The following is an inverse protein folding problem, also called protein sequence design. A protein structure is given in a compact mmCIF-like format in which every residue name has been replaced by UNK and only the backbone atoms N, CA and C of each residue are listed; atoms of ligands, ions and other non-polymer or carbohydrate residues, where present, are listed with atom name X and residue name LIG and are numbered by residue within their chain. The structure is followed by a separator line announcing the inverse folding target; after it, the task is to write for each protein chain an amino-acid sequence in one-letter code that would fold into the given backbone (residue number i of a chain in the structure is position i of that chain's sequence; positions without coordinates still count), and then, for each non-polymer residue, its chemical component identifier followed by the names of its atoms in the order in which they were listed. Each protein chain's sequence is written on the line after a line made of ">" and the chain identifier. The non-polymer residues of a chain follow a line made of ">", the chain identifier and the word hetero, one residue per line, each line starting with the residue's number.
data_IF_122880807958
#
_entry.id   IF_122880807958
#
_cell.length_a   1.000
_cell.length_b   1.000
_cell.length_c   1.000
_cell.angle_alpha   90.00
_cell.angle_beta   90.00
_cell.angle_gamma   90.00
#
_symmetry.space_group_name_H-M   'P 1'
#
loop_
_entity.id
_entity.type
_entity.pdbx_description
1 polymer ?
#
# COMPACT_ATOMS: atom_id res chain seq x y z
N UNK A 1 38.66 25.14 -6.68
CA UNK A 1 37.56 25.60 -5.68
C UNK A 1 36.34 24.58 -5.50
N UNK A 2 36.38 23.33 -5.00
CA UNK A 2 35.25 22.55 -4.57
C UNK A 2 33.90 22.99 -3.85
N UNK A 3 33.11 23.21 -4.67
CA UNK A 3 31.84 24.19 -3.94
C UNK A 3 31.70 22.95 -3.20
N UNK A 4 31.42 23.17 -1.40
CA UNK A 4 31.19 22.21 -0.53
C UNK A 4 29.46 22.44 -0.45
N UNK A 5 28.86 20.97 -1.09
CA UNK A 5 27.52 20.98 -1.36
C UNK A 5 26.82 21.02 0.44
N UNK A 6 25.89 21.75 0.49
CA UNK A 6 24.91 21.81 1.95
C UNK A 6 25.11 20.44 2.58
N UNK A 7 24.73 19.98 3.98
CA UNK A 7 24.40 18.83 3.90
C UNK A 7 22.65 18.43 4.30
N UNK A 8 22.12 19.10 3.93
CA UNK A 8 20.48 18.62 3.31
C UNK A 8 20.44 18.48 2.65
N UNK A 9 21.00 19.29 1.43
CA UNK A 9 21.39 18.54 0.12
C UNK A 9 21.63 17.21 -0.22
N UNK A 10 23.02 16.86 0.46
CA UNK A 10 23.38 15.28 0.53
C UNK A 10 22.26 14.21 1.03
N UNK A 11 21.83 14.87 2.22
CA UNK A 11 20.87 14.11 2.57
C UNK A 11 20.18 13.60 2.06
N UNK A 12 19.06 14.84 1.07
CA UNK A 12 17.80 14.79 0.47
C UNK A 12 18.65 13.64 -0.67
N UNK A 13 19.75 14.09 -1.71
CA UNK A 13 20.67 13.25 -2.69
C UNK A 13 20.23 12.17 -2.26
N UNK A 14 21.02 11.73 -1.14
CA UNK A 14 20.95 9.90 -0.65
C UNK A 14 19.30 9.54 -0.01
N UNK A 15 18.56 10.83 -0.01
CA UNK A 15 16.84 9.96 0.55
C UNK A 15 16.82 9.90 -1.22
N UNK A 16 17.07 10.36 -1.90
CA UNK A 16 16.45 10.70 -3.64
C UNK A 16 17.12 9.18 -4.23
N UNK A 17 18.05 8.65 -4.08
CA UNK A 17 19.01 7.69 -4.21
C UNK A 17 19.26 6.17 -3.83
N UNK A 18 18.37 5.91 -2.71
CA UNK A 18 17.58 4.95 -2.52
C UNK A 18 16.26 4.27 -3.12
N UNK A 19 16.51 3.51 -3.90
CA UNK A 19 15.64 2.40 -4.32
C UNK A 19 14.57 2.58 -3.80
N UNK A 20 13.41 2.80 -3.81
CA UNK A 20 12.09 2.50 -2.78
C UNK A 20 11.55 1.08 -3.10
N UNK A 21 11.74 0.17 -1.87
CA UNK A 21 11.91 -1.51 -2.38
C UNK A 21 10.23 -1.59 -3.06
N UNK A 22 10.03 -2.16 -3.61
CA UNK A 22 9.08 -3.09 -3.98
C UNK A 22 7.50 -2.84 -4.15
N UNK A 23 6.60 -1.84 -3.35
CA UNK A 23 5.78 -1.72 -2.86
C UNK A 23 4.71 -0.47 -3.96
N UNK A 24 4.27 -0.76 -4.88
CA UNK A 24 3.51 0.34 -5.68
C UNK A 24 2.98 1.52 -4.54
N UNK A 25 3.43 2.76 -4.71
CA UNK A 25 2.52 3.81 -4.06
C UNK A 25 1.45 4.02 -4.92
N UNK A 26 0.03 4.11 -4.11
CA UNK A 26 -1.05 4.45 -4.39
C UNK A 26 -1.35 5.64 -4.41
N UNK A 27 -1.45 6.79 -5.75
CA UNK A 27 -1.45 8.50 -5.42
C UNK A 27 -2.83 8.66 -5.97
N UNK A 28 -4.02 8.97 -5.18
CA UNK A 28 -5.23 9.61 -5.38
C UNK A 28 -4.97 10.81 -5.72
N UNK A 29 -5.62 10.85 -7.04
CA UNK A 29 -6.10 12.97 -6.93
C UNK A 29 -7.22 12.84 -7.13
N UNK A 30 -7.80 14.03 -6.47
CA UNK A 30 -8.46 14.78 -6.04
C UNK A 30 -9.11 16.20 -6.94
N UNK A 31 -10.30 16.62 -6.74
CA UNK A 31 -10.60 17.96 -6.66
C UNK A 31 -11.76 17.87 -8.02
N UNK A 32 -12.13 19.48 -8.17
CA UNK A 32 -13.45 19.71 -8.94
C UNK A 32 -13.40 19.67 -10.73
N UNK A 33 -14.27 19.34 -11.34
CA UNK A 33 -14.30 19.61 -12.73
C UNK A 33 -13.83 20.61 -12.99
N UNK A 34 -12.65 20.00 -14.19
CA UNK A 34 -11.91 21.03 -14.98
C UNK A 34 -10.94 21.70 -14.09
N UNK A 35 -10.38 21.52 -13.11
CA UNK A 35 -9.24 22.25 -12.31
C UNK A 35 -7.92 21.75 -13.09
N UNK A 36 -8.32 20.45 -13.82
CA UNK A 36 -6.76 20.71 -14.42
C UNK A 36 -6.35 19.13 -14.01
N UNK A 37 -7.16 17.93 -13.37
CA UNK A 37 -6.43 17.44 -12.64
C UNK A 37 -5.11 15.85 -14.12
N UNK A 38 -6.30 15.91 -15.05
CA UNK A 38 -5.84 15.16 -16.28
C UNK A 38 -4.80 15.88 -17.03
N UNK A 39 -4.98 16.91 -17.21
CA UNK A 39 -3.43 17.79 -17.27
C UNK A 39 -2.30 17.70 -16.71
N UNK A 40 -2.54 17.46 -14.89
CA UNK A 40 -1.50 17.95 -14.26
C UNK A 40 -0.98 15.95 -14.13
N UNK A 41 -1.78 15.04 -14.27
CA UNK A 41 -1.44 13.95 -14.54
C UNK A 41 -0.45 13.36 -16.11
N UNK A 42 -1.65 14.11 -16.68
CA UNK A 42 -0.46 14.21 -18.14
C UNK A 42 1.17 14.46 -18.04
N UNK A 43 1.54 15.47 -17.67
CA UNK A 43 2.48 16.39 -17.54
C UNK A 43 3.58 15.44 -16.66
N UNK A 44 3.04 15.14 -15.51
CA UNK A 44 3.46 14.47 -14.63
C UNK A 44 4.34 12.67 -15.32
N UNK A 45 3.19 12.13 -15.86
CA UNK A 45 3.97 11.10 -16.71
C UNK A 45 4.26 10.98 -17.89
N UNK A 46 4.75 12.41 -18.56
CA UNK A 46 5.47 12.84 -20.16
C UNK A 46 4.74 11.64 -20.71
N UNK A 47 3.48 11.68 -20.80
CA UNK A 47 3.29 10.50 -21.82
C UNK A 47 1.68 11.35 -22.34
N UNK A 48 1.84 11.47 -23.94
CA UNK A 48 0.55 11.39 -24.69
C UNK A 48 0.13 10.10 -24.32
N UNK A 49 -0.09 9.05 -23.56
CA UNK A 49 -0.82 7.98 -23.14
C UNK A 49 -1.96 7.59 -23.74
N UNK A 50 -2.58 7.50 -24.46
CA UNK A 50 -3.81 6.68 -24.69
C UNK A 50 -4.13 5.89 -23.50
N UNK A 51 -4.54 5.58 -23.11
CA UNK A 51 -5.33 5.15 -21.94
C UNK A 51 -5.24 3.88 -22.13
N UNK A 52 -4.45 2.74 -21.76
CA UNK A 52 -4.52 1.16 -21.83
C UNK A 52 -4.99 1.09 -20.68
N UNK A 53 -5.98 1.16 -20.21
CA UNK A 53 -7.36 0.49 -19.25
C UNK A 53 -7.30 -1.17 -19.58
N UNK A 54 -6.63 -2.04 -18.96
CA UNK A 54 -6.64 -3.61 -19.19
C UNK A 54 -7.85 -4.49 -19.04
N UNK A 55 -8.51 -3.43 -18.48
CA UNK A 55 -10.02 -3.89 -18.14
C UNK A 55 -10.93 -2.94 -18.44
N UNK A 56 -11.70 -3.20 -20.16
CA UNK A 56 -12.82 -2.44 -20.54
C UNK A 56 -14.19 -3.15 -20.14
N UNK A 57 -15.00 -2.15 -18.96
CA UNK A 57 -16.24 -2.63 -18.77
C UNK A 57 -16.76 -2.30 -17.35
N UNK A 58 -17.31 -1.19 -17.47
CA UNK A 58 -18.23 -0.57 -16.51
C UNK A 58 -18.06 1.09 -16.42
N UNK A 59 -18.51 2.08 -16.58
CA UNK A 59 -18.79 3.28 -16.42
C UNK A 59 -18.81 3.78 -15.06
N UNK A 60 -18.17 3.38 -14.06
CA UNK A 60 -18.35 3.83 -13.05
C UNK A 60 -17.03 3.75 -11.79
N UNK A 61 -15.85 2.75 -12.97
CA UNK A 61 -14.70 2.83 -12.28
C UNK A 61 -13.43 3.93 -12.16
N UNK A 62 -12.68 3.82 -11.02
CA UNK A 62 -11.90 4.78 -11.06
C UNK A 62 -10.47 4.27 -12.05
N UNK A 63 -10.01 5.51 -12.68
CA UNK A 63 -9.27 4.64 -13.67
C UNK A 63 -7.88 4.89 -13.00
N UNK A 64 -7.03 3.63 -13.24
CA UNK A 64 -5.81 3.69 -12.32
C UNK A 64 -4.62 3.66 -13.60
N UNK A 65 -3.79 4.47 -13.35
CA UNK A 65 -2.45 4.79 -14.53
C UNK A 65 -1.16 4.25 -13.21
N UNK A 66 -0.63 2.78 -14.20
CA UNK A 66 0.77 2.54 -13.44
C UNK A 66 1.97 3.08 -14.12
N UNK A 67 3.00 3.30 -13.57
CA UNK A 67 4.24 3.97 -14.16
C UNK A 67 5.23 3.86 -13.25
N UNK A 68 6.72 3.96 -13.54
CA UNK A 68 7.70 4.16 -12.66
C UNK A 68 8.33 5.83 -12.58
N UNK A 69 8.08 6.19 -11.55
CA UNK A 69 8.59 7.68 -10.96
C UNK A 69 9.64 7.13 -10.33
N UNK A 70 11.00 7.33 -10.89
CA UNK A 70 12.08 7.68 -10.44
C UNK A 70 12.02 9.07 -9.43
N UNK A 71 12.85 9.01 -8.45
CA UNK A 71 13.27 7.89 -7.43
C UNK A 71 12.71 6.78 -6.70
N UNK A 72 11.17 7.49 -6.63
CA UNK A 72 10.16 6.68 -5.88
C UNK A 72 9.94 5.42 -6.01
N UNK A 73 10.31 4.84 -7.62
CA UNK A 73 10.08 3.36 -7.86
C UNK A 73 8.38 3.25 -8.70
N UNK A 74 7.56 2.35 -8.65
CA UNK A 74 6.37 1.81 -9.31
C UNK A 74 5.63 2.75 -8.37
N UNK A 75 4.76 3.08 -9.30
CA UNK A 75 3.66 4.47 -8.54
C UNK A 75 2.23 3.38 -9.42
N UNK A 76 0.88 4.04 -8.36
CA UNK A 76 -0.04 3.87 -9.40
C UNK A 76 -1.29 5.02 -9.25
N UNK A 77 -1.42 5.65 -10.07
CA UNK A 77 -2.15 7.08 -10.03
C UNK A 77 -4.09 6.46 -9.89
N UNK A 78 -4.73 6.99 -9.25
CA UNK A 78 -6.12 6.13 -8.80
C UNK A 78 -6.78 7.97 -9.14
N UNK A 79 -7.00 8.20 -10.83
CA UNK A 79 -7.93 9.36 -11.11
C UNK A 79 -9.66 9.03 -10.84
N UNK A 80 -9.77 9.91 -10.15
CA UNK A 80 -10.95 10.09 -9.40
C UNK A 80 -11.70 11.03 -10.55
N UNK A 81 -13.32 10.76 -10.66
CA UNK A 81 -13.72 11.68 -11.29
C UNK A 81 -14.26 12.69 -10.66
N UNK A 82 -14.33 14.17 -11.36
CA UNK A 82 -14.86 15.41 -10.29
C UNK A 82 -15.60 15.45 -9.66
N UNK A 83 -15.29 15.93 -8.09
CA UNK A 83 -16.19 15.85 -7.20
C UNK A 83 -17.17 16.81 -7.33
N UNK A 84 -17.32 17.47 -8.15
CA UNK A 84 -18.52 18.49 -8.18
C UNK A 84 -19.71 18.05 -9.32
N UNK A 85 -19.36 16.16 -9.54
CA UNK A 85 -20.91 15.72 -10.78
C UNK A 85 -21.50 16.18 -10.29
N UNK A 86 -22.69 16.64 -10.75
CA UNK A 86 -24.15 17.46 -10.21
C UNK A 86 -25.01 15.50 -10.07
N UNK A 87 -24.62 14.03 -10.96
CA UNK A 87 -25.16 13.63 -11.31
C UNK A 87 -25.85 12.29 -10.77
N UNK A 88 -24.85 12.33 -9.54
CA UNK A 88 -24.80 11.45 -8.26
C UNK A 88 -25.64 11.55 -7.26
N UNK A 89 -26.47 10.78 -6.61
CA UNK A 89 -27.13 11.47 -5.52
C UNK A 89 -25.44 11.25 -4.73
N UNK A 90 -25.80 12.24 -3.28
CA UNK A 90 -24.73 12.48 -2.68
C UNK A 90 -23.48 11.64 -1.87
N UNK A 91 -24.66 10.57 -1.30
CA UNK A 91 -24.25 9.36 -0.83
C UNK A 91 -23.65 8.62 -1.63
N UNK A 92 -23.91 8.27 -2.99
CA UNK A 92 -23.09 7.45 -3.62
C UNK A 92 -21.55 7.99 -4.09
N UNK A 93 -21.48 9.16 -4.08
CA UNK A 93 -20.32 10.11 -4.09
C UNK A 93 -19.49 9.89 -3.16
N UNK A 94 -20.15 10.05 -1.87
CA UNK A 94 -19.32 9.84 -0.24
C UNK A 94 -18.29 8.22 -0.35
N UNK A 95 -19.52 7.14 -1.10
CA UNK A 95 -19.21 5.88 -0.73
C UNK A 95 -17.84 5.39 -2.11
N UNK A 96 -18.25 5.99 -3.22
CA UNK A 96 -16.69 6.06 -3.86
C UNK A 96 -15.45 6.72 -3.63
N UNK A 97 -15.66 7.92 -3.00
CA UNK A 97 -14.76 8.71 -2.76
C UNK A 97 -13.80 7.97 -1.36
N UNK A 98 -14.91 7.52 -0.30
CA UNK A 98 -13.87 6.80 0.82
C UNK A 98 -13.69 5.02 0.28
N UNK A 99 -14.28 4.87 -0.90
CA UNK A 99 -13.81 3.65 -1.46
C UNK A 99 -11.93 3.72 -1.80
N UNK A 100 -11.93 4.80 -2.53
CA UNK A 100 -10.68 5.17 -3.12
C UNK A 100 -9.82 5.47 -1.84
N UNK A 101 -9.79 6.19 -0.79
CA UNK A 101 -9.43 6.79 0.57
C UNK A 101 -8.56 5.79 0.95
N UNK A 102 -9.52 4.69 0.80
CA UNK A 102 -9.05 3.18 1.40
C UNK A 102 -7.90 2.46 0.38
N UNK A 103 -7.44 3.03 -0.58
CA UNK A 103 -6.43 2.47 -1.08
C UNK A 103 -5.15 2.87 -1.70
N UNK A 104 -5.61 4.10 -1.13
CA UNK A 104 -4.16 5.48 -1.13
C UNK A 104 -3.63 5.43 0.16
N UNK A 105 -2.03 5.61 -0.58
CA UNK A 105 -1.35 5.82 0.68
C UNK A 105 -0.89 7.42 0.64
N UNK A 106 -0.98 8.01 -0.63
CA UNK A 106 -0.85 9.62 -0.47
C UNK A 106 -2.18 10.42 -1.76
N UNK A 107 -2.09 11.35 -1.12
CA UNK A 107 -3.66 12.06 -2.06
C UNK A 107 -2.92 13.33 -2.47
N UNK A 108 -3.50 13.31 -3.87
CA UNK A 108 -2.74 15.00 -4.43
C UNK A 108 -4.24 15.37 -4.72
N UNK A 109 -4.79 16.68 -4.18
CA UNK A 109 -5.61 17.90 -4.30
C UNK A 109 -5.36 18.69 -5.36
N UNK A 110 -5.75 18.88 -6.42
CA UNK A 110 -6.07 19.60 -7.56
C UNK A 110 -7.05 20.62 -7.57
N UNK A 111 -7.10 22.08 -6.99
CA UNK A 111 -7.53 23.17 -7.52
C UNK A 111 -7.12 24.11 -8.45
N UNK A 112 -7.52 24.62 -8.96
CA UNK A 112 -7.77 26.03 -9.69
C UNK A 112 -7.36 27.25 -8.99
N UNK A 113 -6.34 28.32 -9.66
CA UNK A 113 -6.18 29.49 -9.47
C UNK A 113 -7.40 30.14 -9.69
N UNK A 114 -7.74 30.81 -8.71
CA UNK A 114 -8.79 31.96 -8.57
C UNK A 114 -8.38 32.93 -8.06
N UNK A 115 -8.53 34.09 -9.30
CA UNK A 115 -8.16 35.33 -9.27
C UNK A 115 -8.93 36.53 -8.01
N UNK A 116 -10.32 36.00 -7.69
CA UNK A 116 -11.07 37.07 -7.21
C UNK A 116 -10.49 36.64 -5.29
N UNK A 117 -10.31 35.36 -5.17
CA UNK A 117 -9.97 35.25 -3.70
C UNK A 117 -8.50 35.63 -3.12
N UNK A 118 -7.31 35.59 -4.28
CA UNK A 118 -5.99 35.51 -4.05
C UNK A 118 -5.71 37.41 -4.34
N UNK A 119 -6.37 38.31 -4.78
CA UNK A 119 -6.24 39.92 -4.75
C UNK A 119 -5.75 39.69 -3.06
N UNK A 120 -6.34 39.25 -2.14
CA UNK A 120 -6.45 39.44 -0.60
C UNK A 120 -4.99 38.50 -0.20
N UNK A 121 -4.77 37.92 -1.08
CA UNK A 121 -3.47 36.81 -0.76
C UNK A 121 -2.36 37.53 -0.51
N UNK A 122 -1.79 38.59 -1.66
CA UNK A 122 -1.13 39.39 -1.97
C UNK A 122 -0.92 40.63 -0.79
N UNK A 123 -2.04 41.34 -0.27
CA UNK A 123 -2.54 42.14 0.73
C UNK A 123 -2.01 41.67 2.23
N UNK A 124 -1.83 40.34 2.15
CA UNK A 124 -2.16 39.61 3.57
C UNK A 124 -0.65 39.05 3.89
N UNK A 125 0.20 39.00 3.16
CA UNK A 125 2.08 39.12 3.45
C UNK A 125 1.92 37.54 3.72
N UNK A 126 2.42 36.70 2.82
CA UNK A 126 3.22 35.79 3.12
C UNK A 126 2.99 34.41 4.19
N UNK A 127 2.01 34.15 4.29
CA UNK A 127 1.35 33.13 5.46
C UNK A 127 0.04 33.16 5.22
N UNK A 128 -1.04 33.55 4.08
CA UNK A 128 -1.99 33.52 4.54
C UNK A 128 -3.05 32.20 3.88
N UNK A 129 -3.30 31.97 4.18
CA UNK A 129 -4.34 30.60 4.54
C UNK A 129 -4.91 29.79 3.06
N UNK A 130 -3.88 28.90 2.75
CA UNK A 130 -4.58 27.41 1.62
C UNK A 130 -5.88 27.77 1.62
N UNK A 131 -6.75 27.81 2.93
CA UNK A 131 -7.74 27.26 3.13
C UNK A 131 -9.26 28.09 2.31
N UNK A 132 -8.36 29.52 1.96
CA UNK A 132 -9.00 30.51 1.29
C UNK A 132 -9.24 30.22 -0.63
N UNK A 133 -8.58 29.04 -0.56
CA UNK A 133 -8.53 28.59 -2.08
C UNK A 133 -9.05 27.30 -2.34
N UNK A 134 -9.42 26.78 -1.35
CA UNK A 134 -9.87 25.64 -1.08
C UNK A 134 -11.28 25.41 -1.05
N UNK A 135 -12.04 24.90 -2.35
CA UNK A 135 -13.52 25.03 -2.10
C UNK A 135 -14.08 24.22 -0.81
N UNK A 136 -15.56 23.72 -0.79
CA UNK A 136 -16.11 22.87 -0.03
C UNK A 136 -16.02 21.55 0.06
N UNK A 137 -15.92 21.41 -0.90
CA UNK A 137 -15.79 19.59 -1.51
C UNK A 137 -14.31 19.35 -1.27
N UNK A 138 -13.31 20.01 -1.45
CA UNK A 138 -11.91 19.81 -1.05
C UNK A 138 -11.46 19.68 0.46
N UNK A 139 -12.13 20.80 0.86
CA UNK A 139 -12.38 20.61 2.46
C UNK A 139 -12.71 19.50 2.74
N UNK A 140 -14.06 19.47 2.70
CA UNK A 140 -14.60 17.58 2.94
C UNK A 140 -13.37 16.40 2.88
N UNK A 141 -12.86 16.74 1.68
CA UNK A 141 -11.85 15.71 1.41
C UNK A 141 -10.48 15.46 2.34
N UNK A 142 -9.96 16.85 2.52
CA UNK A 142 -9.01 17.07 3.73
C UNK A 142 -8.89 16.80 5.00
N UNK A 143 -10.76 17.18 5.34
CA UNK A 143 -10.98 16.32 7.20
C UNK A 143 -11.09 14.99 6.90
N UNK A 144 -11.19 14.34 5.54
CA UNK A 144 -11.53 12.57 5.93
C UNK A 144 -9.83 12.41 5.63
N UNK A 145 -8.95 12.37 4.88
CA UNK A 145 -7.85 12.36 4.75
C UNK A 145 -7.18 12.44 6.30
N UNK A 146 -7.51 13.59 6.72
CA UNK A 146 -6.81 14.08 8.55
C UNK A 146 -7.03 12.65 9.19
N UNK A 147 -8.57 12.71 8.98
CA UNK A 147 -9.17 11.60 10.00
C UNK A 147 -8.65 10.47 10.14
N UNK A 148 -8.43 9.77 8.63
CA UNK A 148 -7.94 8.94 8.13
C UNK A 148 -5.94 8.75 7.82
N UNK A 149 -5.20 9.72 8.67
CA UNK A 149 -3.89 9.92 8.68
C UNK A 149 -3.20 9.51 7.30
N UNK A 150 -3.76 10.28 6.44
CA UNK A 150 -3.77 10.29 4.86
C UNK A 150 -2.67 11.21 4.68
N UNK A 151 -1.33 11.08 4.34
CA UNK A 151 -0.79 12.25 3.60
C UNK A 151 -0.82 13.00 2.32
N UNK A 152 -1.29 14.20 2.58
CA UNK A 152 -1.78 14.62 0.91
C UNK A 152 -0.76 16.04 0.67
N UNK A 153 -0.45 16.10 -0.70
CA UNK A 153 -0.29 17.10 -1.28
C UNK A 153 -1.46 17.90 -2.33
N UNK A 154 -1.11 19.37 -2.26
CA UNK A 154 -2.28 20.46 -2.50
C UNK A 154 -1.32 21.00 -4.03
N UNK A 155 -2.01 20.81 -5.37
CA UNK A 155 -1.45 21.52 -6.35
C UNK A 155 -2.80 22.59 -7.11
N UNK A 156 -2.25 23.56 -6.85
CA UNK A 156 -2.81 25.06 -7.36
C UNK A 156 -2.37 24.98 -8.60
N UNK A 157 -3.54 24.97 -9.90
CA UNK A 157 -3.16 24.73 -10.96
C UNK A 157 -3.60 25.84 -11.43
N UNK A 158 -3.45 26.18 -12.92
CA UNK A 158 -3.76 27.60 -13.86
C UNK A 158 -3.09 28.81 -13.38
N UNK A 159 -2.11 28.95 -12.55
CA UNK A 159 -1.53 30.34 -11.99
C UNK A 159 -1.15 31.21 -13.15
N UNK A 160 -0.57 30.47 -14.48
CA UNK A 160 -0.87 31.47 -15.79
C UNK A 160 -1.95 32.11 -15.76
N UNK A 161 -3.31 32.32 -15.47
CA UNK A 161 -4.33 32.83 -15.29
C UNK A 161 -3.83 34.09 -14.63
N UNK A 162 -3.30 34.24 -14.15
CA UNK A 162 -2.59 35.58 -13.00
C UNK A 162 -1.18 36.37 -13.86
N UNK A 163 -1.91 37.61 -14.56
CA UNK A 163 -0.39 37.91 -15.04
C UNK A 163 0.78 38.53 -14.63
N UNK A 164 0.64 38.27 -13.28
CA UNK A 164 1.67 39.15 -12.62
C UNK A 164 2.37 37.46 -11.75
N UNK A 165 1.99 36.48 -12.12
CA UNK A 165 2.50 35.37 -11.45
C UNK A 165 3.93 35.02 -13.00
N UNK A 166 5.06 35.15 -12.52
CA UNK A 166 6.41 34.87 -13.21
C UNK A 166 7.14 33.33 -13.08
N UNK A 167 7.23 32.72 -13.85
CA UNK A 167 7.57 31.06 -13.49
C UNK A 167 9.19 31.17 -13.27
N UNK A 168 9.75 32.28 -13.98
CA UNK A 168 11.14 32.81 -14.15
C UNK A 168 12.07 33.25 -12.84
N UNK A 169 11.18 34.20 -12.41
CA UNK A 169 11.78 34.79 -11.21
C UNK A 169 11.74 33.73 -9.97
N UNK A 170 10.71 32.98 -9.72
CA UNK A 170 11.00 32.21 -8.93
C UNK A 170 11.59 31.01 -8.37
N UNK A 171 12.76 30.28 -9.58
CA UNK A 171 13.92 30.19 -9.51
C UNK A 171 14.90 30.64 -8.67
N UNK A 172 15.61 32.14 -8.68
CA UNK A 172 16.40 32.87 -7.88
C UNK A 172 16.09 33.33 -6.71
N UNK A 173 14.64 33.08 -6.21
CA UNK A 173 14.15 33.45 -4.69
C UNK A 173 13.75 31.97 -4.38
N UNK A 174 14.29 30.90 -4.21
CA UNK A 174 13.85 29.36 -4.08
C UNK A 174 14.27 29.27 -2.21
N UNK A 175 14.63 30.09 -1.61
CA UNK A 175 14.55 29.90 -0.25
C UNK A 175 13.35 30.50 0.39
N UNK A 176 12.33 30.71 -0.38
CA UNK A 176 11.35 31.42 0.48
C UNK A 176 9.69 30.97 -0.39
N UNK A 177 9.94 30.12 -1.83
CA UNK A 177 8.19 30.26 -2.22
C UNK A 177 8.08 29.30 -3.10
N UNK A 178 8.75 28.26 -2.81
CA UNK A 178 8.56 27.11 -3.70
C UNK A 178 7.50 26.11 -2.60
N UNK A 179 7.56 26.39 -1.11
CA UNK A 179 6.45 25.22 -0.43
C UNK A 179 6.36 26.11 0.86
N UNK A 180 5.17 26.30 0.29
CA UNK A 180 4.14 27.41 1.57
C UNK A 180 3.85 26.01 2.20
N UNK A 181 4.48 26.45 3.82
CA UNK A 181 3.73 25.81 5.03
C UNK A 181 2.78 26.66 5.52
N UNK A 182 1.83 25.66 5.49
CA UNK A 182 0.62 26.23 6.81
C UNK A 182 0.58 25.35 7.23
N UNK A 183 0.53 26.31 8.79
CA UNK A 183 0.32 26.06 10.04
C UNK A 183 -1.25 25.53 10.34
N UNK A 184 -1.27 24.58 10.63
CA UNK A 184 -3.24 24.94 11.58
C UNK A 184 -3.24 25.98 12.69
N UNK A 185 -4.19 25.88 12.13
CA UNK A 185 -5.19 26.96 12.88
C UNK A 185 -5.15 26.59 14.62
N UNK A 186 -4.81 26.98 16.07
CA UNK A 186 -4.45 26.81 16.75
C UNK A 186 -6.01 25.98 17.40
N UNK A 187 -5.95 24.84 17.98
CA UNK A 187 -6.40 24.10 18.88
C UNK A 187 -5.22 23.75 19.86
N UNK A 188 -5.55 24.55 21.25
CA UNK A 188 -4.56 24.10 21.94
C UNK A 188 -4.35 23.09 23.00
N UNK A 189 -4.71 21.44 21.74
CA UNK A 189 -5.03 20.50 23.00
C UNK A 189 -4.41 19.19 21.89
N UNK A 190 -3.51 19.65 20.99
CA UNK A 190 -3.08 18.55 20.32
C UNK A 190 -1.44 18.82 20.19
N UNK A 191 -0.95 18.64 20.77
CA UNK A 191 0.93 18.31 20.80
C UNK A 191 0.86 17.09 19.88
N UNK A 192 1.95 17.00 18.74
CA UNK A 192 2.58 15.70 18.66
C UNK A 192 1.59 15.48 17.16
N UNK A 193 1.51 16.27 16.18
CA UNK A 193 2.18 15.34 14.18
C UNK A 193 2.22 17.00 13.76
N UNK A 194 3.28 17.72 13.87
CA UNK A 194 3.44 18.85 12.58
C UNK A 194 3.71 18.04 11.39
N UNK A 195 3.10 17.71 10.61
CA UNK A 195 2.55 17.49 9.24
C UNK A 195 2.87 18.57 8.86
N UNK A 196 3.55 19.22 8.08
CA UNK A 196 3.49 20.68 7.10
C UNK A 196 3.25 20.06 5.82
N UNK A 197 1.92 20.87 5.43
CA UNK A 197 1.26 20.62 4.66
C UNK A 197 2.07 21.10 3.02
N UNK A 198 2.41 20.75 2.25
CA UNK A 198 3.26 20.78 0.72
C UNK A 198 1.90 21.13 0.15
N UNK A 199 2.03 22.71 -0.62
CA UNK A 199 1.67 23.50 -1.66
C UNK A 199 2.11 23.71 -2.44
N UNK A 200 1.88 22.91 -4.06
CA UNK A 200 2.63 23.54 -5.09
C UNK A 200 1.62 24.31 -6.26
N UNK A 201 2.27 25.44 -6.20
CA UNK A 201 1.52 26.80 -7.45
C UNK A 201 2.01 26.44 -8.96
N UNK A 202 1.37 26.18 -9.52
CA UNK A 202 1.66 25.81 -11.07
C UNK A 202 0.98 26.32 -12.44
N UNK A 203 1.65 25.84 -13.65
CA UNK A 203 0.63 25.68 -14.51
C UNK A 203 1.04 24.58 -15.19
N UNK A 204 -0.09 23.80 -15.48
CA UNK A 204 0.17 22.31 -15.77
C UNK A 204 1.20 22.30 -17.41
N UNK A 205 0.57 23.72 -18.29
CA UNK A 205 0.44 23.87 -19.35
C UNK A 205 2.33 24.46 -19.69
N UNK A 206 2.49 25.23 -18.88
CA UNK A 206 3.50 26.21 -18.70
C UNK A 206 4.61 25.92 -18.00
N UNK A 207 4.69 24.98 -16.50
CA UNK A 207 5.90 24.84 -15.63
C UNK A 207 6.31 24.01 -16.33
N UNK A 208 7.71 23.94 -16.52
CA UNK A 208 8.43 22.61 -17.07
C UNK A 208 8.98 22.13 -15.88
N UNK A 209 9.06 22.53 -14.74
CA UNK A 209 9.47 21.93 -13.43
C UNK A 209 8.51 21.16 -12.75
N UNK A 210 7.52 21.55 -12.89
CA UNK A 210 6.37 20.69 -12.43
C UNK A 210 6.68 19.64 -11.57
N UNK A 211 6.99 18.42 -12.96
CA UNK A 211 7.68 16.82 -12.29
C UNK A 211 8.64 17.00 -10.94
N UNK A 212 9.21 17.80 -11.07
CA UNK A 212 10.49 17.58 -10.24
C UNK A 212 9.86 18.27 -9.08
N UNK A 213 9.09 19.27 -8.99
CA UNK A 213 8.41 20.28 -7.70
C UNK A 213 7.89 18.70 -6.93
N UNK A 214 6.92 17.86 -7.79
CA UNK A 214 6.05 16.88 -7.52
C UNK A 214 6.69 15.92 -6.66
N UNK A 215 7.83 15.40 -7.39
CA UNK A 215 8.66 14.18 -7.25
C UNK A 215 9.28 14.58 -5.54
N UNK A 216 9.79 15.64 -5.48
CA UNK A 216 10.38 16.59 -4.51
C UNK A 216 8.99 16.26 -3.01
N UNK A 217 7.93 17.24 -3.48
CA UNK A 217 7.20 17.04 -2.59
C UNK A 217 6.61 15.72 -2.03
N UNK A 218 6.32 14.75 -3.01
CA UNK A 218 6.24 13.46 -2.85
C UNK A 218 7.01 12.62 -2.15
N UNK A 219 8.39 12.61 -2.13
CA UNK A 219 9.34 12.14 -1.52
C UNK A 219 9.61 13.02 -0.08
N UNK A 220 9.25 13.91 0.38
CA UNK A 220 9.00 14.73 1.51
C UNK A 220 7.82 14.12 2.24
N UNK A 221 6.48 13.60 1.78
CA UNK A 221 5.40 13.44 2.19
C UNK A 221 5.52 12.09 2.69
N UNK A 222 6.19 11.08 2.05
CA UNK A 222 5.74 9.94 2.06
C UNK A 222 6.38 9.31 3.85
N UNK A 223 5.63 8.72 4.40
CA UNK A 223 5.85 8.09 5.71
C UNK A 223 7.26 7.84 5.58
N UNK A 224 7.91 7.45 7.37
CA UNK A 224 9.35 6.49 6.78
C UNK A 224 9.22 5.48 6.89
N UNK A 225 7.66 4.36 7.43
CA UNK A 225 8.16 3.44 6.71
C UNK A 225 8.15 3.07 5.53
N UNK A 226 7.68 4.08 4.41
CA UNK A 226 7.43 4.26 2.73
C UNK A 226 8.78 4.17 2.51
N UNK A 227 9.73 4.86 3.28
CA UNK A 227 11.35 4.95 2.23
C UNK A 227 12.00 3.96 2.98
N UNK A 228 11.33 3.78 4.44
CA UNK A 228 12.38 2.41 4.93
C UNK A 228 11.38 1.29 5.20
N UNK A 229 10.80 0.65 3.94
CA UNK A 229 10.07 -0.26 4.17
C UNK A 229 10.14 -1.69 4.70
N UNK A 230 9.04 -1.90 5.74
CA UNK A 230 9.41 -2.98 6.16
C UNK A 230 10.28 -4.29 5.33
N UNK A 231 10.91 -4.99 5.87
CA UNK A 231 11.88 -5.63 4.83
C UNK A 231 10.83 -6.84 5.20
N UNK A 232 11.19 -8.09 4.24
CA UNK A 232 10.23 -8.81 4.12
C UNK A 232 10.60 -10.09 5.08
N UNK A 233 11.73 -10.36 4.63
CA UNK A 233 12.61 -11.29 5.72
C UNK A 233 13.80 -11.22 5.67
N UNK A 234 14.59 -10.11 5.31
CA UNK A 234 16.05 -9.61 5.51
C UNK A 234 16.57 -8.92 6.46
N UNK A 235 15.27 -8.69 7.24
CA UNK A 235 15.79 -8.08 8.91
C UNK A 235 15.93 -9.32 9.94
N UNK A 236 15.19 -10.89 9.47
CA UNK A 236 14.55 -11.72 10.13
C UNK A 236 15.98 -12.33 10.64
N UNK A 237 17.10 -12.52 9.48
CA UNK A 237 18.46 -12.98 9.59
C UNK A 237 19.69 -12.09 9.38
N UNK A 238 20.83 -12.57 9.60
CA UNK A 238 21.77 -12.12 9.60
C UNK A 238 22.26 -11.89 8.51
N UNK A 239 23.45 -10.89 7.80
CA UNK A 239 23.67 -10.98 6.63
C UNK A 239 24.51 -11.85 6.48
N UNK A 240 24.66 -12.65 5.01
CA UNK A 240 25.67 -13.54 4.98
C UNK A 240 25.28 -15.15 5.51
N UNK A 241 23.74 -15.20 5.94
CA UNK A 241 23.33 -15.92 6.43
C UNK A 241 22.28 -16.84 4.92
N UNK A 242 22.60 -18.30 5.55
CA UNK A 242 21.61 -18.94 4.08
C UNK A 242 20.38 -19.00 5.28
N UNK A 243 19.41 -18.72 3.61
CA UNK A 243 18.55 -19.12 3.82
C UNK A 243 17.38 -20.01 2.62
N UNK A 244 16.77 -21.02 2.67
CA UNK A 244 16.16 -21.55 1.92
C UNK A 244 14.70 -21.54 1.57
N UNK A 245 14.71 -20.83 0.44
CA UNK A 245 13.17 -20.96 0.00
C UNK A 245 12.77 -22.11 -0.97
N UNK A 246 11.53 -22.58 -0.05
CA UNK A 246 10.74 -24.08 -0.72
C UNK A 246 9.62 -23.67 -1.65
N UNK A 247 9.48 -24.02 -3.20
CA UNK A 247 8.61 -23.28 -3.75
C UNK A 247 8.60 -24.36 -4.77
N UNK A 248 7.36 -25.03 -4.44
CA UNK A 248 6.37 -25.97 -4.98
C UNK A 248 5.95 -25.43 -6.99
N UNK A 249 6.32 -26.87 -7.20
CA UNK A 249 5.79 -26.22 -8.65
C UNK A 249 4.23 -26.31 -8.84
N UNK A 250 3.81 -25.23 -8.74
CA UNK A 250 2.40 -24.66 -8.75
C UNK A 250 1.31 -24.38 -10.51
N UNK A 251 0.74 -25.54 -10.39
CA UNK A 251 0.05 -25.53 -11.64
C UNK A 251 -0.79 -23.99 -12.20
N UNK A 252 -1.33 -23.55 -10.71
CA UNK A 252 -1.48 -21.61 -11.32
C UNK A 252 -0.41 -20.36 -11.32
N UNK A 253 0.36 -20.98 -11.18
CA UNK A 253 1.79 -20.20 -11.65
C UNK A 253 1.77 -20.27 -13.06
N UNK A 254 1.98 -18.90 -13.72
CA UNK A 254 2.59 -19.08 -14.85
C UNK A 254 3.62 -19.82 -15.26
N UNK A 255 4.00 -20.77 -16.40
CA UNK A 255 4.67 -21.58 -17.20
C UNK A 255 6.30 -20.57 -17.49
N UNK A 256 7.07 -20.77 -16.09
CA UNK A 256 8.27 -19.92 -16.67
C UNK A 256 8.71 -19.29 -15.39
N UNK A 257 7.98 -19.09 -14.94
CA UNK A 257 7.48 -17.61 -13.57
C UNK A 257 7.45 -18.60 -12.19
N UNK A 258 7.81 -17.58 -11.43
CA UNK A 258 7.28 -18.06 -9.80
C UNK A 258 6.49 -16.75 -9.45
N UNK A 259 5.44 -17.03 -8.84
CA UNK A 259 4.81 -15.76 -7.76
C UNK A 259 5.25 -14.91 -6.71
N UNK A 260 4.72 -13.85 -7.44
CA UNK A 260 5.15 -12.20 -6.78
C UNK A 260 5.95 -12.20 -5.64
N UNK A 261 5.19 -12.81 -4.76
CA UNK A 261 5.50 -13.00 -3.03
C UNK A 261 7.09 -13.73 -2.89
N UNK A 262 7.13 -14.73 -4.06
CA UNK A 262 8.68 -15.40 -4.03
C UNK A 262 9.54 -14.60 -5.03
N UNK A 263 9.50 -13.93 -5.52
CA UNK A 263 10.11 -13.21 -6.52
C UNK A 263 10.78 -12.04 -5.38
N UNK A 264 9.77 -11.42 -4.53
CA UNK A 264 9.97 -10.31 -3.64
C UNK A 264 10.94 -10.26 -2.75
N UNK A 265 10.93 -11.71 -1.90
CA UNK A 265 11.31 -12.27 -0.80
C UNK A 265 12.53 -12.65 -1.27
N UNK A 266 12.88 -13.04 -2.39
CA UNK A 266 14.46 -13.85 -2.95
C UNK A 266 15.03 -12.00 -3.57
N UNK A 267 14.17 -11.50 -3.44
CA UNK A 267 14.83 -9.36 -3.85
C UNK A 267 15.57 -9.06 -2.30
N UNK A 268 14.34 -8.94 -1.41
CA UNK A 268 14.56 -8.72 -0.21
C UNK A 268 15.76 -9.10 0.55
N UNK A 269 16.10 -10.80 0.29
CA UNK A 269 16.98 -11.22 0.76
C UNK A 269 18.57 -11.15 0.11
N UNK A 270 18.43 -11.04 -1.09
CA UNK A 270 19.93 -10.55 -1.89
C UNK A 270 19.92 -9.01 -0.90
N UNK A 271 19.24 -8.50 -1.13
CA UNK A 271 19.05 -6.58 -0.95
C UNK A 271 19.85 -6.25 0.84
N UNK A 272 19.72 -7.82 1.16
CA UNK A 272 20.06 -7.99 2.68
C UNK A 272 21.06 -8.76 2.80
N UNK A 273 21.84 -9.08 2.00
CA UNK A 273 23.19 -9.29 1.59
C UNK A 273 23.05 -11.01 2.11
N UNK A 274 21.60 -11.89 2.06
CA UNK A 274 21.77 -12.99 2.52
C UNK A 274 22.31 -14.13 1.45
N UNK A 275 22.47 -15.09 1.65
CA UNK A 275 23.11 -16.34 0.55
C UNK A 275 21.43 -17.01 0.44
N UNK A 276 21.29 -17.29 -0.29
CA UNK A 276 19.45 -17.31 -0.91
C UNK A 276 19.81 -19.01 -2.10
N UNK A 277 19.34 -20.13 -1.33
CA UNK A 277 18.74 -21.44 -2.11
C UNK A 277 17.76 -21.29 -2.49
N UNK A 278 16.94 -21.75 -3.22
CA UNK A 278 15.73 -22.05 -4.38
C UNK A 278 15.69 -23.11 -4.48
N UNK A 279 15.04 -23.83 -3.66
CA UNK A 279 14.64 -25.22 -4.08
C UNK A 279 13.02 -25.94 -4.07
N UNK A 280 12.56 -26.96 -4.88
CA UNK A 280 11.56 -27.23 -4.46
C UNK A 280 11.14 -28.43 -3.58
N UNK A 281 10.43 -28.54 -2.97
CA UNK A 281 9.94 -29.01 -1.66
C UNK A 281 10.77 -30.94 -1.96
N UNK A 282 10.79 -31.61 -2.82
CA UNK A 282 11.46 -32.93 -3.60
C UNK A 282 12.60 -32.36 -2.98
N UNK A 283 13.36 -31.52 -3.30
CA UNK A 283 14.56 -31.70 -3.00
C UNK A 283 15.25 -30.51 -1.63
N UNK A 284 14.21 -30.29 -1.02
CA UNK A 284 14.73 -29.57 0.42
C UNK A 284 15.76 -30.62 1.48
N UNK A 285 15.14 -31.85 1.64
CA UNK A 285 16.37 -32.60 1.88
C UNK A 285 17.78 -33.06 1.49
N UNK A 286 17.19 -32.81 0.36
CA UNK A 286 18.97 -32.71 -0.16
C UNK A 286 19.23 -31.62 -0.19
N UNK A 287 19.17 -30.58 -0.55
CA UNK A 287 19.69 -29.09 0.24
C UNK A 287 20.15 -29.29 1.41
N UNK A 288 19.36 -29.41 2.04
CA UNK A 288 19.74 -29.00 3.87
C UNK A 288 20.83 -30.20 4.06
N UNK A 289 21.30 -31.40 3.58
CA UNK A 289 21.86 -32.70 3.67
C UNK A 289 23.41 -32.02 3.14
N UNK A 290 23.27 -31.23 1.83
CA UNK A 290 24.38 -30.43 1.66
C UNK A 290 25.04 -29.04 1.98
N UNK A 291 24.21 -28.49 2.68
CA UNK A 291 24.86 -27.37 3.57
C UNK A 291 25.95 -27.76 4.52
N UNK A 292 26.67 -26.74 4.31
CA UNK A 292 27.85 -26.93 5.37
C UNK A 292 27.80 -26.49 6.71
N UNK A 293 26.74 -25.33 6.57
CA UNK A 293 25.85 -24.71 8.10
C UNK A 293 24.47 -24.95 7.63
N UNK A 294 24.01 -25.23 8.72
CA UNK A 294 22.22 -25.08 8.97
C UNK A 294 21.80 -23.73 8.18
N UNK A 295 20.88 -23.32 7.40
CA UNK A 295 20.57 -22.37 7.42
C UNK A 295 19.77 -21.46 8.47
N UNK A 296 19.39 -20.49 8.69
CA UNK A 296 18.98 -19.84 9.48
C UNK A 296 17.58 -19.52 9.49
N UNK A 297 17.10 -19.61 8.06
CA UNK A 297 15.90 -19.80 8.10
C UNK A 297 15.31 -20.33 6.77
N UNK A 298 14.45 -21.06 7.01
CA UNK A 298 13.36 -21.60 5.69
C UNK A 298 12.05 -20.97 5.13
N UNK A 299 11.87 -20.58 4.03
CA UNK A 299 10.24 -20.27 3.86
C UNK A 299 9.79 -20.87 2.54
N UNK A 300 8.70 -21.24 3.23
CA UNK A 300 7.81 -22.40 2.35
C UNK A 300 6.35 -21.74 1.53
N UNK A 301 6.55 -22.67 0.76
CA UNK A 301 4.81 -22.03 0.11
C UNK A 301 3.20 -22.19 1.72
N UNK A 302 2.32 -21.99 1.32
CA UNK A 302 1.34 -22.69 2.47
C UNK A 302 0.66 -23.76 2.12
N UNK A 303 0.73 -24.25 0.94
CA UNK A 303 0.46 -25.42 0.22
C UNK A 303 1.32 -26.14 0.85
N UNK A 304 2.82 -26.48 1.24
CA UNK A 304 3.73 -27.28 1.51
C UNK A 304 4.29 -27.30 2.94
N UNK A 305 3.75 -26.39 3.31
CA UNK A 305 4.20 -26.35 4.71
C UNK A 305 4.03 -27.29 5.32
N UNK A 306 2.92 -28.37 5.33
CA UNK A 306 2.56 -29.52 6.17
C UNK A 306 3.74 -30.61 5.51
N UNK A 307 4.19 -30.81 4.48
CA UNK A 307 5.20 -31.85 4.00
C UNK A 307 6.61 -31.14 4.44
N UNK A 308 6.78 -29.95 4.69
CA UNK A 308 7.87 -28.93 4.59
C UNK A 308 8.60 -28.99 6.30
N UNK A 309 7.04 -28.93 7.20
CA UNK A 309 7.42 -28.94 8.20
C UNK A 309 7.83 -30.10 9.37
N UNK A 310 7.75 -31.35 8.23
CA UNK A 310 8.42 -32.75 8.74
C UNK A 310 9.77 -32.98 8.40
N UNK A 311 9.96 -32.25 7.24
CA UNK A 311 11.72 -32.41 6.85
C UNK A 311 12.23 -31.30 7.42
N UNK A 312 12.05 -30.34 7.57
CA UNK A 312 12.58 -28.80 8.62
C UNK A 312 13.12 -29.69 9.94
N UNK A 313 14.31 -29.79 10.67
CA UNK A 313 14.60 -29.54 11.90
C UNK A 313 13.89 -28.68 12.51
N UNK A 314 13.99 -29.17 14.05
CA UNK A 314 12.93 -27.92 14.83
C UNK A 314 13.74 -26.64 15.60
N UNK A 315 15.08 -27.01 15.22
CA UNK A 315 16.30 -26.29 15.64
C UNK A 315 16.14 -24.98 14.25
N UNK A 316 15.84 -25.19 13.42
CA UNK A 316 15.75 -24.34 11.82
C UNK A 316 14.41 -23.55 11.78
N UNK A 317 14.50 -22.25 12.00
CA UNK A 317 13.36 -21.43 12.14
C UNK A 317 12.84 -21.52 10.50
N UNK A 318 11.68 -21.81 10.55
CA UNK A 318 10.44 -22.33 9.59
C UNK A 318 9.18 -21.31 9.62
N UNK A 319 9.25 -20.28 8.18
CA UNK A 319 8.06 -20.13 7.89
C UNK A 319 7.29 -19.56 6.34
N UNK A 320 6.49 -19.07 6.76
CA UNK A 320 5.30 -19.15 5.16
C UNK A 320 5.95 -17.44 3.80
N UNK A 321 5.58 -17.55 2.88
CA UNK A 321 5.49 -16.61 2.36
C UNK A 321 4.20 -16.07 2.74
N UNK A 322 3.23 -16.69 2.83
CA UNK A 322 1.63 -15.84 3.23
C UNK A 322 2.08 -15.16 4.77
N UNK A 323 2.70 -15.76 5.41
CA UNK A 323 3.12 -15.29 7.12
C UNK A 323 4.16 -14.17 7.01
N UNK A 324 4.76 -13.50 5.91
CA UNK A 324 5.76 -12.39 6.31
C UNK A 324 5.22 -11.55 4.95
N UNK A 325 4.16 -12.03 4.66
CA UNK A 325 2.84 -10.66 3.54
C UNK A 325 2.03 -10.50 4.97
N UNK A 326 1.82 -11.10 5.88
CA UNK A 326 0.86 -10.91 6.43
C UNK A 326 1.22 -9.76 7.25
N UNK A 327 2.64 -10.14 7.66
CA UNK A 327 3.56 -9.20 8.39
C UNK A 327 4.22 -7.64 7.57
N UNK A 328 4.41 -7.78 6.13
CA UNK A 328 4.78 -6.70 5.33
C UNK A 328 3.72 -5.74 5.32
N UNK A 329 2.25 -6.51 4.70
CA UNK A 329 1.15 -5.60 4.36
C UNK A 329 -0.11 -5.47 5.35
N UNK A 330 -0.03 -6.29 6.44
CA UNK A 330 -0.89 -5.93 7.53
C UNK A 330 -0.55 -5.75 8.98
N UNK A 331 -1.26 -6.74 10.05
CA UNK A 331 -0.83 -6.49 11.28
C UNK A 331 -1.03 -8.24 11.51
N UNK A 332 0.22 -8.78 11.98
CA UNK A 332 0.81 -9.88 12.19
C UNK A 332 -0.18 -10.46 13.59
N UNK A 333 -0.01 -9.38 14.94
CA UNK A 333 -0.95 -9.90 15.79
C UNK A 333 -2.09 -10.10 15.56
N UNK A 334 -2.76 -9.17 14.86
CA UNK A 334 -4.28 -9.09 14.33
C UNK A 334 -4.70 -10.28 14.23
N UNK A 335 -3.64 -10.57 12.66
CA UNK A 335 -4.16 -12.07 12.05
C UNK A 335 -3.74 -12.98 12.91
N UNK A 336 -2.80 -13.12 14.01
CA UNK A 336 -3.06 -14.40 15.02
C UNK A 336 -3.88 -14.21 15.62
N UNK A 337 -4.53 -13.28 16.29
CA UNK A 337 -5.66 -13.10 17.66
C UNK A 337 -6.95 -13.53 16.13
N UNK A 338 -7.12 -13.37 15.18
CA UNK A 338 -8.13 -13.65 14.13
C UNK A 338 -8.14 -15.06 13.86
N UNK A 339 -7.35 -15.80 14.11
CA UNK A 339 -7.17 -17.45 13.70
C UNK A 339 -7.56 -18.13 14.77
N UNK A 340 -7.08 -17.74 15.63
CA UNK A 340 -7.70 -18.14 17.52
C UNK A 340 -9.12 -18.39 17.33
N UNK A 341 -9.86 -17.39 16.90
CA UNK A 341 -11.54 -17.47 16.98
C UNK A 341 -12.37 -18.94 16.49
N UNK A 342 -10.99 -18.97 15.16
CA UNK A 342 -11.69 -20.63 14.69
C UNK A 342 -11.93 -21.39 15.47
N UNK A 343 -11.57 -21.27 16.60
CA UNK A 343 -11.42 -22.42 17.84
C UNK A 343 -13.49 -22.63 18.16
N UNK A 344 -13.93 -21.45 18.49
CA UNK A 344 -14.83 -20.54 18.52
C UNK A 344 -16.24 -21.04 17.98
N UNK A 345 -15.59 -21.05 16.74
CA UNK A 345 -16.35 -21.08 16.06
C UNK A 345 -17.73 -22.45 15.98
N UNK A 346 -19.29 -22.35 15.81
CA UNK A 346 -20.07 -23.23 15.80
C UNK A 346 -20.93 -23.78 14.82
N UNK A 347 -22.19 -24.77 14.78
CA UNK A 347 -22.40 -24.99 13.51
C UNK A 347 -23.59 -23.96 12.74
N UNK A 348 -23.74 -23.63 11.72
CA UNK A 348 -24.10 -22.42 11.13
C UNK A 348 -23.87 -21.16 10.64
N UNK A 349 -22.26 -20.84 11.81
CA UNK A 349 -21.57 -20.07 11.51
C UNK A 349 -21.29 -19.21 10.14
N UNK A 350 -21.53 -18.39 9.74
CA UNK A 350 -20.79 -17.51 8.29
C UNK A 350 -19.13 -17.19 8.62
N UNK A 351 -19.28 -17.71 7.73
CA UNK A 351 -17.37 -17.38 7.50
C UNK A 351 -16.70 -16.79 6.11
N UNK A 352 -16.38 -15.34 6.35
CA UNK A 352 -16.02 -14.65 5.05
C UNK A 352 -14.94 -15.04 4.42
N UNK A 353 -14.66 -15.41 3.06
CA UNK A 353 -13.30 -15.40 3.14
C UNK A 353 -12.97 -14.53 1.63
N UNK A 354 -12.04 -13.51 2.01
CA UNK A 354 -11.98 -12.32 1.11
C UNK A 354 -10.53 -12.18 0.20
N UNK A 355 -11.13 -12.13 -1.07
CA UNK A 355 -10.02 -11.89 -2.09
C UNK A 355 -10.16 -10.53 -2.66
N UNK A 356 -8.76 -10.53 -2.76
CA UNK A 356 -8.69 -8.94 -3.51
C UNK A 356 -8.05 -8.96 -4.94
N UNK A 357 -8.24 -10.11 -5.67
CA UNK A 357 -8.36 -10.07 -6.90
C UNK A 357 -9.34 -11.28 -7.72
N UNK A 358 -9.58 -10.87 -8.75
CA UNK A 358 -11.04 -11.71 -9.43
C UNK A 358 -9.37 -12.65 -10.34
N UNK A 359 -9.07 -13.77 -9.68
CA UNK A 359 -8.92 -15.62 -10.72
C UNK A 359 -9.70 -15.46 -11.14
N UNK A 360 -9.53 -17.38 -11.69
CA UNK A 360 -10.37 -17.88 -11.96
C UNK A 360 -9.93 -19.04 -11.20
N UNK A 361 -11.18 -19.68 -10.52
CA UNK A 361 -11.54 -20.54 -9.62
C UNK A 361 -10.61 -22.00 -10.70
N UNK A 362 -9.69 -22.63 -10.07
CA UNK A 362 -9.59 -23.76 -10.34
C UNK A 362 -10.21 -25.03 -9.52
N UNK A 363 -9.89 -26.32 -9.91
CA UNK A 363 -10.80 -27.41 -9.15
C UNK A 363 -9.99 -27.54 -7.87
N UNK A 364 -8.87 -27.29 -7.55
CA UNK A 364 -8.19 -27.00 -6.04
C UNK A 364 -7.88 -25.56 -5.35
N UNK A 365 -8.87 -24.94 -5.62
CA UNK A 365 -8.76 -23.46 -5.08
C UNK A 365 -8.52 -23.10 -3.61
N UNK A 366 -7.75 -22.14 -3.38
CA UNK A 366 -7.11 -22.48 -2.19
C UNK A 366 -8.63 -21.68 -1.11
N UNK A 367 -9.31 -20.54 -1.48
CA UNK A 367 -9.65 -20.00 -1.08
C UNK A 367 -11.35 -20.49 -0.59
N UNK A 368 -11.94 -21.26 -2.04
CA UNK A 368 -12.91 -21.82 -1.97
C UNK A 368 -13.09 -23.80 -1.77
N UNK A 369 -11.62 -24.27 -1.52
CA UNK A 369 -11.53 -26.01 -1.29
C UNK A 369 -10.75 -26.19 0.14
N UNK A 370 -9.77 -25.52 -0.06
CA UNK A 370 -8.84 -25.59 0.85
C UNK A 370 -9.00 -25.41 2.47
N UNK A 371 -9.37 -24.18 2.17
CA UNK A 371 -9.25 -23.56 3.75
C UNK A 371 -10.87 -23.85 4.35
N UNK A 372 -12.19 -24.05 3.79
CA UNK A 372 -13.14 -24.50 4.40
C UNK A 372 -13.07 -25.83 4.51
N UNK A 373 -12.34 -27.00 3.97
CA UNK A 373 -12.01 -28.46 3.88
C UNK A 373 -11.18 -28.22 5.74
N UNK A 374 -10.18 -27.21 5.41
CA UNK A 374 -9.41 -27.66 6.75
C UNK A 374 -10.14 -26.78 7.77
N UNK A 375 -10.89 -25.81 7.90
CA UNK A 375 -11.74 -25.29 9.02
C UNK A 375 -12.55 -26.09 9.51
N UNK A 376 -13.45 -26.78 8.35
CA UNK A 376 -14.59 -28.05 8.80
C UNK A 376 -13.73 -29.25 9.16
N UNK A 377 -12.82 -29.88 9.03
CA UNK A 377 -12.06 -31.01 9.81
C UNK A 377 -11.37 -30.57 11.26
N UNK A 378 -10.95 -28.79 11.14
CA UNK A 378 -10.33 -28.62 12.16
C UNK A 378 -11.28 -28.24 13.63
N UNK A 379 -12.29 -27.77 13.22
CA UNK A 379 -14.06 -27.58 14.34
C UNK A 379 -14.65 -28.58 14.31
N UNK A 380 -14.93 -29.59 13.00
CA UNK A 380 -15.62 -30.30 13.36
C UNK A 380 -17.07 -30.25 13.50
N UNK A 381 -17.19 -28.78 12.58
CA UNK A 381 -18.45 -28.10 12.89
C UNK A 381 -18.93 -27.83 11.08
N UNK A 382 -20.04 -27.63 10.79
CA UNK A 382 -20.64 -27.38 9.69
C UNK A 382 -21.00 -25.88 9.30
N UNK A 383 -19.53 -25.05 8.51
CA UNK A 383 -19.51 -23.80 8.40
C UNK A 383 -20.12 -23.40 7.09
N UNK A 384 -20.69 -22.12 6.98
CA UNK A 384 -21.28 -21.28 5.69
C UNK A 384 -20.01 -20.38 5.25
N UNK A 385 -19.26 -20.91 4.57
CA UNK A 385 -18.45 -20.12 3.84
C UNK A 385 -18.95 -18.69 2.51
N UNK A 386 -18.79 -17.88 2.52
CA UNK A 386 -19.33 -17.04 1.36
C UNK A 386 -17.50 -16.65 0.64
N UNK A 387 -17.76 -16.31 -0.06
CA UNK A 387 -16.68 -16.02 -0.94
C UNK A 387 -16.55 -14.37 -1.45
N UNK A 388 -16.17 -13.88 -1.60
CA UNK A 388 -16.12 -12.18 -1.39
C UNK A 388 -14.69 -11.56 -2.42
N UNK A 389 -14.63 -11.36 -3.72
CA UNK A 389 -13.50 -10.92 -4.43
C UNK A 389 -13.79 -9.20 -5.10
N UNK A 390 -12.90 -8.76 -4.77
CA UNK A 390 -13.03 -7.55 -5.11
C UNK A 390 -12.11 -5.86 -3.87
N UNK A 391 -12.26 -4.94 -4.61
CA UNK A 391 -11.62 -3.96 -3.61
C UNK A 391 -12.72 -3.84 -2.30
N UNK A 392 -14.12 -3.65 -2.79
CA UNK A 392 -14.97 -3.63 -1.63
C UNK A 392 -15.01 -4.13 -0.32
N UNK A 393 -15.84 -3.90 0.75
CA UNK A 393 -16.27 -5.10 1.61
C UNK A 393 -17.79 -4.90 2.18
N UNK A 394 -18.19 -6.34 1.80
CA UNK A 394 -19.71 -6.52 2.28
C UNK A 394 -20.13 -6.25 3.78
N UNK A 395 -21.43 -6.08 4.15
CA UNK A 395 -21.87 -5.66 5.22
C UNK A 395 -21.45 -7.12 6.14
N UNK A 396 -20.43 -6.60 6.78
CA UNK A 396 -20.04 -7.65 8.04
C UNK A 396 -20.68 -8.20 9.05
N UNK A 397 -22.19 -7.77 9.54
CA UNK A 397 -23.00 -7.95 10.64
C UNK A 397 -22.89 -9.14 10.98
N UNK A 398 -23.19 -10.22 10.05
CA UNK A 398 -23.48 -11.56 9.85
C UNK A 398 -22.34 -12.31 10.25
N UNK A 399 -20.98 -12.02 9.78
CA UNK A 399 -19.81 -12.82 9.37
C UNK A 399 -19.22 -13.16 11.14
N UNK A 400 -18.70 -14.23 11.60
CA UNK A 400 -18.10 -14.68 12.78
C UNK A 400 -16.77 -14.81 12.16
N UNK A 401 -16.50 -14.85 11.18
CA UNK A 401 -14.81 -14.80 11.24
C UNK A 401 -14.33 -14.49 9.30
N UNK A 402 -13.05 -13.49 9.54
CA UNK A 402 -13.04 -13.13 7.66
C UNK A 402 -11.41 -13.56 8.05
N UNK A 403 -11.18 -14.32 6.37
CA UNK A 403 -10.31 -14.67 6.14
C UNK A 403 -9.56 -13.92 4.90
N UNK A 404 -8.87 -13.37 5.06
CA UNK A 404 -7.95 -12.34 3.62
C UNK A 404 -7.35 -13.13 3.12
N UNK A 405 -6.99 -13.37 1.81
CA UNK A 405 -5.78 -13.91 0.74
C UNK A 405 -4.60 -13.30 1.30
N UNK A 406 -3.84 -13.44 0.54
CA UNK A 406 -2.31 -13.14 0.40
C UNK A 406 -2.36 -11.91 0.17
N UNK A 407 -3.11 -10.87 -0.35
CA UNK A 407 -2.93 -9.70 -0.62
C UNK A 407 -2.23 -9.38 -1.82
N UNK A 408 -1.13 -10.17 -2.75
CA UNK A 408 -0.45 -9.99 -3.73
C UNK A 408 -0.62 -8.99 -4.67
N UNK A 409 -1.49 -8.44 -4.87
CA UNK A 409 -2.25 -7.78 -5.84
C UNK A 409 -2.54 -6.27 -5.28
N UNK A 410 -3.02 -6.21 -3.82
CA UNK A 410 -3.25 -5.24 -2.72
C UNK A 410 -1.82 -4.51 -2.50
N UNK A 411 -2.11 -3.00 -2.22
CA UNK A 411 -1.00 -2.53 -1.11
C UNK A 411 -1.37 -2.50 0.15
N UNK A 412 -0.47 -2.13 1.31
CA UNK A 412 -0.21 -2.31 2.85
C UNK A 412 -1.69 -1.59 3.37
N UNK A 413 -1.92 -0.33 2.65
CA UNK A 413 -2.77 0.67 3.39
C UNK A 413 -4.50 -0.13 2.91
N UNK A 414 -4.43 -0.84 1.65
CA UNK A 414 -5.75 -1.64 1.86
C UNK A 414 -6.46 -2.35 2.51
N UNK A 415 -5.24 -3.33 3.08
CA UNK A 415 -5.24 -4.36 4.39
C UNK A 415 -5.60 -3.79 5.93
N UNK A 416 -4.65 -2.69 5.64
CA UNK A 416 -5.15 -2.09 7.20
C UNK A 416 -6.44 -1.39 7.16
N UNK A 417 -6.94 -1.04 6.36
CA UNK A 417 -8.26 -0.53 6.28
C UNK A 417 -9.25 -1.31 6.63
N UNK A 418 -8.79 -2.69 5.43
CA UNK A 418 -9.74 -4.24 6.04
C UNK A 418 -9.50 -4.49 7.61
N UNK A 419 -8.49 -4.71 7.69
CA UNK A 419 -8.08 -4.76 9.59
C UNK A 419 -8.92 -3.27 10.12
N UNK A 420 -8.78 -2.32 10.15
CA UNK A 420 -9.35 -1.33 10.91
C UNK A 420 -11.11 -1.46 10.44
N UNK A 421 -11.87 -1.95 9.46
CA UNK A 421 -13.11 -1.92 9.43
C UNK A 421 -13.28 -3.38 10.21
N UNK A 422 -13.06 -4.59 10.43
CA UNK A 422 -13.08 -5.37 10.80
C UNK A 422 -13.68 -5.63 12.24
N UNK A 423 -12.01 -4.62 12.82
CA UNK A 423 -12.35 -4.28 14.39
C UNK A 423 -13.23 -4.00 14.29
N UNK A 424 -13.57 -2.36 13.95
CA UNK A 424 -14.91 -1.39 14.70
C UNK A 424 -16.18 -2.71 14.50
N UNK A 425 -16.29 -3.45 13.43
CA UNK A 425 -17.35 -4.48 13.24
C UNK A 425 -17.62 -5.31 14.72
N UNK A 426 -16.00 -5.62 15.12
CA UNK A 426 -15.99 -6.19 16.26
C UNK A 426 -16.36 -7.89 15.43
N UNK A 427 -15.47 -8.22 14.38
CA UNK A 427 -15.57 -9.55 13.35
C UNK A 427 -13.92 -9.41 13.68
N UNK A 428 -13.28 -11.10 14.04
CA UNK A 428 -12.21 -11.38 13.60
C UNK A 428 -11.63 -11.50 12.37
N UNK A 429 -10.48 -11.03 11.57
CA UNK A 429 -9.90 -11.32 10.79
C UNK A 429 -8.75 -12.03 10.84
N UNK A 430 -8.32 -12.84 9.94
CA UNK A 430 -6.88 -13.61 9.55
C UNK A 430 -6.68 -13.67 8.47
N UNK A 431 -5.29 -14.05 7.88
CA UNK A 431 -5.14 -14.49 6.35
C UNK A 431 -5.11 -16.27 6.40
N UNK A 432 -5.05 -16.21 5.12
CA UNK A 432 -4.94 -17.75 4.28
C UNK A 432 -2.98 -18.40 4.98
N UNK A 433 -2.45 -17.69 5.04
CA UNK A 433 -1.25 -18.60 5.83
C UNK A 433 -1.12 -18.88 7.30
N UNK A 434 -2.14 -17.94 7.90
CA UNK A 434 -2.14 -18.12 9.25
C UNK A 434 -3.28 -19.10 9.40
N UNK A 435 -4.15 -18.87 8.68
CA UNK A 435 -5.26 -19.76 9.14
C UNK A 435 -5.16 -20.86 8.45
N UNK A 436 -4.30 -21.57 7.56
CA UNK A 436 -3.66 -22.95 7.21
C UNK A 436 -2.85 -23.43 8.35
N UNK A 437 -2.03 -22.39 8.72
CA UNK A 437 -0.70 -22.60 9.50
C UNK A 437 -1.69 -23.14 11.25
N UNK A 438 -2.32 -22.43 11.35
CA UNK A 438 -3.22 -22.55 12.42
C UNK A 438 -4.04 -23.99 12.55
N UNK A 439 -4.82 -24.63 11.56
CA UNK A 439 -5.31 -25.48 11.22
C UNK A 439 -4.91 -26.84 11.32
N UNK A 440 -3.45 -26.63 10.89
CA UNK A 440 -2.28 -27.44 10.45
C UNK A 440 -1.79 -28.04 12.04
N UNK A 441 -1.57 -27.09 13.08
CA UNK A 441 -1.29 -26.60 14.77
C UNK A 441 0.31 -26.40 14.39
N UNK A 442 0.57 -26.05 13.36
CA UNK A 442 2.03 -25.46 13.21
C UNK A 442 2.09 -23.79 13.20
N UNK A 443 1.22 -23.23 13.87
CA UNK A 443 1.59 -21.96 14.06
C UNK A 443 2.15 -21.55 14.12
N UNK A 444 2.62 -21.97 16.12
CA UNK A 444 3.45 -21.20 16.97
C UNK A 444 4.96 -21.37 16.16
N UNK A 445 5.17 -22.16 15.34
CA UNK A 445 6.64 -22.42 14.81
C UNK A 445 6.61 -21.57 13.66
N UNK A 446 5.62 -20.99 12.77
CA UNK A 446 5.84 -20.64 12.09
C UNK A 446 5.76 -19.15 11.81
N UNK A 447 5.82 -18.77 13.50
CA UNK A 447 5.79 -17.55 13.69
C UNK A 447 6.86 -16.88 15.06
N UNK A 448 7.52 -18.31 15.47
CA UNK A 448 9.03 -18.02 16.31
C UNK A 448 9.93 -17.15 15.70
N UNK A 449 9.80 -17.39 15.00
CA UNK A 449 11.20 -15.94 14.01
C UNK A 449 10.61 -14.64 14.39
N UNK A 450 9.53 -14.36 14.41
CA UNK A 450 8.83 -12.78 14.52
C UNK A 450 9.36 -12.55 16.36
N UNK A 451 9.28 -13.72 17.38
CA UNK A 451 9.36 -13.24 18.33
C UNK A 451 10.51 -12.50 19.36
N UNK A 452 11.44 -12.65 18.45
CA UNK A 452 12.80 -12.15 19.37
C UNK A 452 13.35 -10.37 18.87
N UNK A 453 12.28 -9.82 18.29
CA UNK A 453 12.98 -8.50 18.13
C UNK A 453 11.48 -7.47 18.12
N UNK A 454 11.75 -7.27 19.83
CA UNK A 454 11.26 -6.12 20.23
C UNK A 454 12.29 -4.96 20.62
#
# INVERSE_FOLDING_TARGET
>A
MGKTQCPHQKQLERKLMQPLKSMRLHIGVFGRTNVGKSSILNRITNQEISIVSDIAGTTTDVVEKSMELLPIGPVTFLDTAGLDDKTELGEQRIEKTMKVLNRIDVAVIVCDYNKNELDDYEKLGRHSNVDAILGNCEKEIINKLDELKIPYLIIVNKCDLNKNYNFHENINNEKKLAVGWVCQPNNETKKNHNSDIQTIFTSAKYDEQLVFKFKEALVKLLPEDFVNSPKIAGDLVAPKSTVILVIPIDKEAPKGRIILPQVQTLRDLLDNNCLTYVVKESELKYALENLKTPPALVVTDSQAFRLVSQIVPQNIHLTSFSILFARLKGDLDEFVKGAQAIDSLKDGDLVLILESCTHHAIEDDIGRVKIPNLLRKKTGKNLVIHNYAGHDFPDLTDYKLIIHCGACMTNRREVLSRILIANQKNVPITNYGIAISYCLGILPRAIEIFSGKD
#
